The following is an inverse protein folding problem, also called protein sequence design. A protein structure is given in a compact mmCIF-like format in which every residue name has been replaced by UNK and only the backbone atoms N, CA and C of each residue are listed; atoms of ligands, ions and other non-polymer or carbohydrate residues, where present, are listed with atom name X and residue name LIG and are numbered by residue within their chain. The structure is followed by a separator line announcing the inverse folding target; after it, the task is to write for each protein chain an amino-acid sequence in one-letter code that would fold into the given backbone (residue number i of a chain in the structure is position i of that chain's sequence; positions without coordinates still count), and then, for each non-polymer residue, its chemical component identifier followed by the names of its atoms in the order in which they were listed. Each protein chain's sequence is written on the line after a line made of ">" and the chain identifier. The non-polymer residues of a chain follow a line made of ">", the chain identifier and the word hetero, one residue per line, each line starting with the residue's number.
data_IF_922077464458
#
_entry.id   IF_922077464458
#
_cell.length_a   1.000
_cell.length_b   1.000
_cell.length_c   1.000
_cell.angle_alpha   90.00
_cell.angle_beta   90.00
_cell.angle_gamma   90.00
#
_symmetry.space_group_name_H-M   'P 1'
#
loop_
_entity.id
_entity.type
_entity.pdbx_description
1 polymer ?
#
# COMPACT_ATOMS: atom_id res chain seq x y z
N UNK A 1 14.10 9.69 22.26
CA UNK A 1 14.44 8.35 21.66
C UNK A 1 13.49 7.76 21.61
N UNK A 2 13.38 8.03 19.92
CA UNK A 2 12.05 7.02 18.93
C UNK A 2 11.64 5.64 19.93
N UNK A 3 10.21 5.32 20.01
CA UNK A 3 9.97 4.35 20.47
C UNK A 3 9.16 4.10 18.98
N UNK A 4 10.10 2.51 19.16
CA UNK A 4 9.29 1.85 17.46
C UNK A 4 8.06 1.37 18.12
N UNK A 5 8.19 0.90 19.05
CA UNK A 5 7.01 -0.19 19.87
C UNK A 5 5.91 0.51 20.05
N UNK A 6 6.12 2.14 20.39
CA UNK A 6 5.28 3.13 21.50
C UNK A 6 4.46 3.30 19.95
N UNK A 7 3.06 3.08 19.52
CA UNK A 7 1.86 3.36 18.83
C UNK A 7 1.55 4.98 18.68
N UNK A 8 1.13 5.48 17.68
CA UNK A 8 0.49 7.38 18.42
C UNK A 8 -0.91 6.60 18.70
N UNK A 9 -1.04 5.96 19.72
CA UNK A 9 -2.46 5.58 20.08
C UNK A 9 -2.75 6.16 21.20
N UNK A 10 -4.17 7.20 21.37
CA UNK A 10 -5.20 7.53 22.46
C UNK A 10 -5.09 6.58 23.98
N UNK A 11 -5.60 7.11 24.29
CA UNK A 11 -6.25 5.89 25.49
C UNK A 11 -7.46 4.83 25.27
N UNK A 12 -7.76 5.18 24.34
CA UNK A 12 -8.56 4.25 24.46
C UNK A 12 -7.76 2.81 23.04
N UNK A 13 -6.32 3.17 22.91
CA UNK A 13 -5.87 2.43 22.09
C UNK A 13 -6.20 2.27 19.83
N UNK A 14 -7.37 3.45 20.35
CA UNK A 14 -7.15 4.11 18.49
C UNK A 14 -5.81 4.63 18.04
N UNK A 15 -5.68 5.07 17.00
CA UNK A 15 -5.07 5.57 16.52
C UNK A 15 -4.92 7.42 16.52
N UNK A 16 -4.38 7.59 18.18
CA UNK A 16 -4.19 9.14 18.22
C UNK A 16 -4.36 9.67 16.63
N UNK A 17 -4.62 10.64 16.39
CA UNK A 17 -5.24 12.03 15.39
C UNK A 17 -4.41 11.24 14.32
N UNK A 18 -5.02 11.75 13.09
CA UNK A 18 -4.37 11.72 11.54
C UNK A 18 -3.14 12.35 12.09
N UNK A 19 -2.36 13.34 12.98
CA UNK A 19 -1.25 14.01 12.94
C UNK A 19 0.39 13.10 13.28
N UNK A 20 -0.42 12.02 14.70
CA UNK A 20 0.39 11.25 15.54
C UNK A 20 1.27 10.20 13.96
N UNK A 21 -0.18 9.63 13.64
CA UNK A 21 0.53 9.03 12.84
C UNK A 21 1.31 9.01 11.49
N UNK A 22 1.39 10.50 11.28
CA UNK A 22 1.90 11.22 9.97
C UNK A 22 3.26 11.23 10.88
N UNK A 23 3.31 11.90 12.66
CA UNK A 23 4.39 11.92 13.13
C UNK A 23 5.51 10.74 13.71
N UNK A 24 4.77 10.00 13.67
CA UNK A 24 5.58 8.72 14.08
C UNK A 24 6.15 7.91 12.85
N UNK A 25 5.30 8.01 11.26
CA UNK A 25 6.17 8.02 10.15
C UNK A 25 7.24 8.81 9.53
N UNK A 26 7.37 10.16 10.07
CA UNK A 26 8.05 11.07 8.99
C UNK A 26 9.56 10.90 10.28
N UNK A 27 9.08 11.13 11.79
CA UNK A 27 10.38 10.84 12.83
C UNK A 27 10.65 8.83 12.20
N UNK A 28 10.01 7.87 12.17
CA UNK A 28 10.67 6.60 11.31
C UNK A 28 11.66 6.92 9.77
N UNK A 29 11.15 7.60 9.59
CA UNK A 29 11.37 8.00 8.51
C UNK A 29 13.22 8.87 8.25
N UNK A 30 13.35 10.16 8.80
CA UNK A 30 14.25 10.54 9.10
C UNK A 30 15.09 9.47 9.77
N UNK A 31 14.91 8.97 10.35
CA UNK A 31 15.91 8.17 11.06
C UNK A 31 16.79 6.99 10.30
N UNK A 32 15.91 6.40 9.49
CA UNK A 32 16.21 5.99 8.09
C UNK A 32 17.25 6.74 7.27
N UNK A 33 16.50 7.68 7.26
CA UNK A 33 17.48 8.59 5.98
C UNK A 33 18.78 8.58 6.53
N UNK A 34 18.85 8.94 8.00
CA UNK A 34 19.94 9.52 8.74
C UNK A 34 21.07 8.45 8.96
N UNK A 35 20.47 7.41 9.06
CA UNK A 35 21.21 6.00 8.66
C UNK A 35 22.17 5.48 7.85
N UNK A 36 23.09 4.58 8.31
CA UNK A 36 23.94 4.38 7.21
C UNK A 36 23.33 3.26 6.19
N UNK A 37 22.39 3.14 6.55
CA UNK A 37 21.46 2.08 5.18
C UNK A 37 21.31 3.30 4.22
N UNK A 38 20.29 4.28 5.03
CA UNK A 38 19.67 5.40 4.01
C UNK A 38 20.36 5.85 3.07
N UNK A 39 21.54 6.66 4.04
CA UNK A 39 22.72 7.46 3.49
C UNK A 39 23.45 6.47 2.20
N UNK A 40 23.87 4.99 2.06
CA UNK A 40 24.17 4.45 1.28
C UNK A 40 23.44 4.07 0.17
N UNK A 41 22.14 3.73 0.48
CA UNK A 41 20.85 3.51 -0.44
C UNK A 41 20.58 5.06 -1.38
N UNK A 42 20.49 5.99 -0.69
CA UNK A 42 20.35 7.35 -1.32
C UNK A 42 21.56 7.77 -2.39
N UNK A 43 22.57 7.43 -1.82
CA UNK A 43 24.29 7.87 -2.56
C UNK A 43 24.18 7.42 -4.05
N UNK A 44 23.48 5.93 -3.88
CA UNK A 44 23.22 4.84 -4.95
C UNK A 44 22.11 5.27 -6.10
N UNK A 45 21.17 5.72 -5.64
CA UNK A 45 19.83 5.56 -5.99
C UNK A 45 19.23 7.26 -6.47
N UNK A 46 19.48 8.22 -5.70
CA UNK A 46 19.67 9.39 -5.58
C UNK A 46 18.24 10.16 -5.20
N UNK A 47 16.80 9.42 -4.59
CA UNK A 47 15.82 9.07 -4.23
C UNK A 47 15.67 8.13 -3.17
N UNK A 48 14.86 8.66 -2.23
CA UNK A 48 14.15 7.70 -0.78
C UNK A 48 12.88 8.38 -1.02
N UNK A 49 11.87 7.53 -0.61
CA UNK A 49 10.34 7.61 -0.79
C UNK A 49 9.23 6.25 -0.94
N UNK A 50 9.76 4.98 -1.46
CA UNK A 50 8.67 4.10 -1.03
C UNK A 50 8.72 3.38 0.23
N UNK A 51 9.72 3.66 1.36
CA UNK A 51 9.82 2.89 2.49
C UNK A 51 8.66 4.00 3.43
N UNK A 52 8.37 5.39 2.89
CA UNK A 52 7.53 6.05 3.62
C UNK A 52 6.15 5.31 2.99
N UNK A 53 5.85 5.32 1.91
CA UNK A 53 4.85 4.91 1.31
C UNK A 53 4.23 3.81 1.93
N UNK A 54 5.36 2.87 2.06
CA UNK A 54 5.30 1.45 2.45
C UNK A 54 5.09 1.65 3.90
N UNK A 55 5.37 2.25 4.39
CA UNK A 55 4.89 2.64 6.50
C UNK A 55 3.34 3.25 6.33
N UNK A 56 2.89 4.24 5.15
CA UNK A 56 1.46 4.39 5.47
C UNK A 56 0.93 3.56 5.36
N UNK A 57 0.70 2.34 4.44
CA UNK A 57 0.28 1.84 3.76
C UNK A 57 -0.13 0.55 4.81
N UNK A 58 1.11 0.42 5.91
CA UNK A 58 1.13 -0.68 6.83
C UNK A 58 0.40 -0.29 7.94
N UNK A 59 0.54 0.97 8.11
CA UNK A 59 -0.42 1.94 9.15
C UNK A 59 -1.45 1.93 9.32
N UNK A 60 -2.07 2.95 7.91
CA UNK A 60 -3.18 2.74 7.69
C UNK A 60 -4.63 1.69 7.46
N UNK A 61 -3.77 1.01 6.88
CA UNK A 61 -4.54 -0.18 5.81
C UNK A 61 -4.47 -1.73 6.62
N UNK A 62 -2.99 -1.93 7.11
CA UNK A 62 -2.98 -2.96 7.65
C UNK A 62 -2.62 -3.00 9.34
N UNK A 63 -2.84 -1.81 10.08
CA UNK A 63 -3.20 -1.38 11.41
C UNK A 63 -2.13 -1.95 11.64
N UNK A 64 -0.42 -1.79 11.70
CA UNK A 64 0.75 -2.62 12.12
C UNK A 64 1.84 -1.86 11.95
N UNK A 65 2.56 -2.23 13.16
CA UNK A 65 3.66 -0.90 13.52
C UNK A 65 4.93 -1.81 12.27
N UNK A 66 5.71 -1.27 12.52
CA UNK A 66 7.58 -2.37 11.67
C UNK A 66 7.38 -3.45 12.52
N UNK A 67 7.78 -3.41 13.88
CA UNK A 67 8.06 -4.74 14.58
C UNK A 67 6.95 -5.56 15.43
N UNK A 68 5.21 -5.53 13.97
CA UNK A 68 4.36 -6.59 14.29
C UNK A 68 4.03 -7.00 12.90
N UNK A 69 4.58 -6.67 12.02
CA UNK A 69 4.87 -6.90 10.18
C UNK A 69 5.63 -8.49 10.59
N UNK A 70 4.25 -9.40 9.54
CA UNK A 70 4.54 -10.11 9.31
C UNK A 70 4.95 -10.52 7.83
N UNK A 71 5.68 -11.96 7.18
CA UNK A 71 5.48 -11.68 5.73
C UNK A 71 4.59 -11.22 5.19
N UNK A 72 3.14 -12.09 5.39
CA UNK A 72 2.09 -11.64 5.10
C UNK A 72 1.51 -10.54 4.97
N UNK A 73 1.57 -9.68 5.79
CA UNK A 73 1.23 -7.99 6.03
C UNK A 73 2.27 -7.49 4.76
N UNK A 74 3.47 -7.64 4.81
CA UNK A 74 4.85 -7.30 3.78
C UNK A 74 3.86 -7.74 2.15
N UNK A 75 3.46 -8.98 2.19
CA UNK A 75 2.41 -9.10 0.92
C UNK A 75 1.16 -8.60 0.93
N UNK A 76 0.34 -8.24 1.51
CA UNK A 76 -0.37 -7.51 1.58
C UNK A 76 -0.40 -6.09 1.14
N UNK A 77 0.85 -5.10 1.70
CA UNK A 77 1.23 -4.24 1.30
C UNK A 77 1.64 -4.00 0.11
N UNK A 78 2.58 -4.61 -0.66
CA UNK A 78 3.22 -4.62 -1.53
C UNK A 78 2.43 -5.52 -2.37
N UNK A 79 2.19 -6.60 -3.13
CA UNK A 79 1.12 -7.32 -3.93
C UNK A 79 -0.06 -6.84 -3.71
N UNK A 80 -1.02 -6.45 -2.98
CA UNK A 80 -2.21 -5.60 -2.85
C UNK A 80 -2.79 -4.50 -2.84
N UNK A 81 -1.99 -4.20 -1.73
CA UNK A 81 -2.13 -2.03 -1.68
C UNK A 81 -1.63 -1.73 -2.94
N UNK A 82 -0.21 -1.91 -2.76
CA UNK A 82 0.67 -0.99 -4.21
C UNK A 82 0.39 -1.02 -5.38
N UNK A 83 0.09 -1.83 -5.94
CA UNK A 83 -0.86 -2.32 -7.54
C UNK A 83 -1.98 -1.64 -7.48
N UNK A 84 -3.14 -1.46 -6.64
CA UNK A 84 -4.37 -0.99 -6.24
C UNK A 84 -4.20 0.28 -6.13
N UNK A 85 -3.08 1.03 -5.37
CA UNK A 85 -3.31 2.11 -5.06
C UNK A 85 -2.28 3.39 -5.38
N UNK A 86 -1.15 2.77 -5.21
CA UNK A 86 0.39 3.09 -5.76
C UNK A 86 0.11 3.88 -6.81
N UNK A 87 0.64 4.91 -7.63
CA UNK A 87 0.75 5.78 -8.88
C UNK A 87 2.64 5.03 -8.46
N UNK A 88 2.63 3.74 -9.15
CA UNK A 88 3.66 3.10 -9.19
C UNK A 88 3.64 2.62 -10.62
N UNK A 89 4.92 3.03 -11.59
CA UNK A 89 5.04 1.80 -13.07
C UNK A 89 5.81 0.56 -12.42
N UNK A 90 5.47 -0.53 -13.71
CA UNK A 90 6.17 -1.58 -13.18
C UNK A 90 7.24 -1.73 -13.16
N UNK A 91 8.23 -0.83 -13.86
CA UNK A 91 9.49 -0.53 -13.90
C UNK A 91 10.31 -0.05 -12.19
N UNK A 92 9.40 0.28 -11.48
CA UNK A 92 10.01 1.06 -10.08
C UNK A 92 10.03 0.04 -9.17
N UNK A 93 9.68 -1.46 -9.40
CA UNK A 93 9.88 -2.52 -8.57
C UNK A 93 10.98 -2.54 -8.09
N UNK A 94 11.78 -2.35 -9.07
CA UNK A 94 13.45 -2.87 -8.75
C UNK A 94 13.95 -2.04 -7.51
N UNK A 95 13.45 -0.50 -7.62
CA UNK A 95 13.87 0.40 -6.61
C UNK A 95 12.54 0.61 -5.18
N UNK A 96 11.48 -0.17 -5.40
CA UNK A 96 10.87 -0.37 -4.21
C UNK A 96 11.65 -1.21 -3.50
N UNK A 97 11.72 -2.70 -4.08
CA UNK A 97 12.52 -3.65 -3.23
C UNK A 97 13.50 -3.33 -2.68
N UNK A 98 14.58 -2.78 -3.43
CA UNK A 98 15.92 -2.51 -2.88
C UNK A 98 15.76 -1.41 -1.85
N UNK A 99 15.27 -0.36 -1.74
CA UNK A 99 14.97 0.71 -0.65
C UNK A 99 14.36 -0.06 0.31
N UNK A 100 13.03 -0.85 0.26
CA UNK A 100 12.66 -1.75 1.54
C UNK A 100 13.62 -2.68 1.86
N UNK A 101 14.60 -3.00 1.15
CA UNK A 101 15.65 -4.27 1.74
C UNK A 101 16.35 -3.04 2.67
N UNK A 102 16.94 -2.18 2.02
CA UNK A 102 17.63 -1.31 2.88
C UNK A 102 16.78 -0.72 4.31
N UNK A 103 15.71 -0.11 4.16
CA UNK A 103 15.37 -0.35 5.41
C UNK A 103 14.85 -1.22 6.60
N UNK A 104 14.96 -2.18 5.98
CA UNK A 104 14.52 -3.64 7.16
C UNK A 104 16.29 -3.85 7.48
N UNK A 105 17.03 -3.72 6.84
CA UNK A 105 18.24 -3.53 7.21
C UNK A 105 18.61 -2.53 8.44
N UNK A 106 18.56 -1.50 8.07
CA UNK A 106 18.24 -0.12 8.88
C UNK A 106 17.40 -1.10 10.46
N UNK A 107 16.00 -1.66 10.20
CA UNK A 107 15.36 -1.58 11.08
C UNK A 107 15.65 -3.34 11.83
N UNK A 108 16.70 -3.62 11.13
CA UNK A 108 17.32 -4.86 12.04
C UNK A 108 18.32 -4.65 13.01
N UNK A 109 19.48 -3.30 12.29
CA UNK A 109 20.61 -2.90 13.04
C UNK A 109 20.18 -2.15 13.69
N UNK A 110 20.04 -1.19 14.01
CA UNK A 110 19.12 -0.51 15.00
C UNK A 110 18.30 -0.58 16.09
N UNK A 111 17.30 -1.36 15.84
CA UNK A 111 16.14 -1.79 16.59
C UNK A 111 15.91 -3.29 17.26
N UNK A 112 17.02 -4.39 17.04
CA UNK A 112 17.02 -5.63 16.70
C UNK A 112 15.69 -6.17 16.45
N UNK A 113 14.92 -5.88 15.39
CA UNK A 113 13.58 -6.67 15.04
C UNK A 113 13.55 -8.29 14.61
N UNK A 114 13.13 -9.11 15.28
CA UNK A 114 13.44 -9.91 15.54
C UNK A 114 12.44 -10.72 14.13
N UNK A 115 11.49 -9.78 13.39
CA UNK A 115 10.84 -10.05 12.17
C UNK A 115 11.44 -9.75 10.66
N UNK A 116 12.65 -9.25 11.33
CA UNK A 116 13.06 -8.34 10.04
C UNK A 116 14.14 -9.24 9.66
N UNK A 117 14.70 -10.26 9.66
CA UNK A 117 15.24 -11.05 8.94
C UNK A 117 14.61 -12.29 8.21
N UNK A 118 13.30 -12.77 8.50
CA UNK A 118 12.03 -13.21 7.59
C UNK A 118 11.49 -12.38 6.56
N UNK A 119 11.16 -11.20 6.59
CA UNK A 119 10.98 -10.00 5.22
C UNK A 119 12.01 -9.83 4.97
N UNK A 120 13.49 -9.50 5.03
CA UNK A 120 14.63 -9.44 4.36
C UNK A 120 15.25 -10.93 3.57
N UNK A 121 14.85 -12.18 3.32
CA UNK A 121 14.59 -12.86 2.95
C UNK A 121 13.81 -12.93 2.37
N UNK A 122 12.74 -12.74 1.95
CA UNK A 122 11.23 -12.13 1.44
C UNK A 122 11.34 -11.42 0.53
N UNK A 123 11.71 -10.57 0.59
CA UNK A 123 11.86 -8.88 -0.43
C UNK A 123 13.29 -9.21 -1.53
N UNK A 124 13.32 -11.16 -1.90
CA UNK A 124 14.35 -10.94 -2.75
C UNK A 124 13.90 -10.43 -4.27
N UNK A 125 14.81 -11.44 -5.40
CA UNK A 125 14.83 -10.80 -6.63
C UNK A 125 13.23 -11.71 -7.53
N UNK A 126 12.64 -12.31 -6.89
CA UNK A 126 11.16 -13.23 -6.88
C UNK A 126 10.17 -12.16 -6.51
N UNK A 127 10.26 -11.22 -5.36
CA UNK A 127 9.23 -10.16 -4.82
C UNK A 127 9.54 -9.52 -5.83
N UNK A 128 10.56 -8.27 -6.46
CA UNK A 128 10.46 -7.70 -7.55
C UNK A 128 10.06 -7.89 -8.41
N UNK A 129 10.37 -9.37 -9.36
CA UNK A 129 9.47 -9.45 -10.42
C UNK A 129 7.80 -9.89 -10.10
N UNK A 130 7.54 -10.16 -9.34
CA UNK A 130 6.05 -10.49 -8.76
C UNK A 130 5.69 -8.96 -8.43
N UNK A 131 6.18 -8.15 -7.78
CA UNK A 131 5.53 -6.38 -7.63
C UNK A 131 5.72 -6.01 -9.33
N UNK A 132 6.87 -6.29 -9.79
CA UNK A 132 6.82 -5.95 -11.24
C UNK A 132 5.33 -6.27 -12.22
N UNK A 133 4.89 -7.69 -12.07
CA UNK A 133 3.82 -7.94 -12.83
C UNK A 133 2.48 -7.76 -12.44
N UNK A 134 2.37 -7.48 -10.49
CA UNK A 134 0.95 -6.84 -10.22
C UNK A 134 0.98 -5.45 -10.30
N UNK A 135 2.20 -4.74 -10.78
CA UNK A 135 2.00 -3.23 -10.75
C UNK A 135 1.37 -3.30 -12.59
N UNK A 136 2.11 -4.28 -13.49
CA UNK A 136 1.87 -3.72 -14.88
C UNK A 136 0.24 -4.69 -15.15
N UNK A 137 -0.51 -4.85 -13.70
CA UNK A 137 -1.83 -5.95 -14.39
C UNK A 137 -2.77 -4.59 -13.84
N UNK A 138 -3.50 -4.38 -15.16
CA UNK A 138 -4.70 -3.29 -14.85
C UNK A 138 -5.87 -3.73 -14.26
N UNK A 139 -6.13 -5.23 -13.87
CA UNK A 139 -7.18 -5.46 -12.99
C UNK A 139 -6.49 -5.66 -11.55
N UNK A 140 -5.65 -5.42 -10.81
CA UNK A 140 -4.87 -5.28 -9.73
C UNK A 140 -5.15 -3.58 -9.00
N UNK A 141 -5.91 -2.75 -10.14
CA UNK A 141 -6.28 -1.61 -9.96
C UNK A 141 -6.76 -1.35 -9.33
N UNK A 142 -6.99 -0.14 -8.06
CA UNK A 142 -8.34 0.07 -7.40
C UNK A 142 -8.79 1.70 -8.22
N UNK A 143 -10.05 1.37 -8.37
CA UNK A 143 -11.23 2.31 -8.94
C UNK A 143 -10.16 3.80 -9.23
N UNK A 144 -10.08 4.41 -8.57
CA UNK A 144 -9.27 5.81 -8.88
C UNK A 144 -8.05 5.53 -9.87
N UNK A 145 -7.51 4.51 -9.84
CA UNK A 145 -6.41 4.40 -10.55
C UNK A 145 -6.92 3.70 -12.11
N UNK A 146 -7.79 2.90 -11.65
CA UNK A 146 -8.63 2.56 -13.17
C UNK A 146 -9.37 3.83 -13.89
N UNK A 147 -9.56 5.03 -13.23
CA UNK A 147 -10.16 6.08 -13.31
C UNK A 147 -9.13 6.33 -14.52
N UNK A 148 -7.57 7.02 -13.57
CA UNK A 148 -6.80 7.60 -14.17
C UNK A 148 -6.19 7.01 -15.74
N UNK A 149 -5.89 5.76 -15.45
CA UNK A 149 -5.70 4.87 -16.39
C UNK A 149 -6.52 4.77 -17.44
N UNK A 150 -7.61 4.59 -17.73
CA UNK A 150 -9.08 4.74 -18.66
C UNK A 150 -8.77 6.49 -19.63
N UNK A 151 -8.56 7.33 -18.46
CA UNK A 151 -8.20 8.94 -18.98
C UNK A 151 -7.32 9.15 -19.86
N UNK A 152 -6.27 8.82 -19.39
CA UNK A 152 -5.06 8.30 -19.86
C UNK A 152 -4.74 7.59 -21.60
N UNK A 153 -5.42 6.30 -21.35
CA UNK A 153 -5.61 5.57 -22.41
C UNK A 153 -6.27 6.12 -23.86
N UNK A 154 -7.55 7.12 -23.28
CA UNK A 154 -8.42 8.07 -24.08
C UNK A 154 -7.73 9.41 -24.45
N UNK A 155 -6.57 9.67 -23.88
CA UNK A 155 -6.04 10.80 -24.62
C UNK A 155 -6.15 11.64 -24.14
N UNK A 156 -6.84 11.90 -22.30
CA UNK A 156 -7.25 13.22 -21.58
C UNK A 156 -5.98 13.93 -20.63
N UNK A 157 -5.97 14.65 -20.48
CA UNK A 157 -4.58 15.04 -19.54
C UNK A 157 -5.52 14.95 -18.10
N UNK A 158 -4.81 14.41 -17.68
CA UNK A 158 -5.20 13.43 -16.18
C UNK A 158 -4.45 14.09 -15.44
N UNK A 159 -3.62 15.09 -15.83
CA UNK A 159 -2.96 15.71 -14.42
C UNK A 159 -3.30 17.43 -14.75
N UNK A 160 -4.64 17.75 -14.93
CA UNK A 160 -4.73 18.93 -15.45
C UNK A 160 -6.78 19.18 -15.06
N UNK A 161 -7.36 19.95 -14.28
CA UNK A 161 -8.13 20.20 -13.80
C UNK A 161 -9.70 19.75 -14.73
N UNK A 162 -9.19 20.52 -16.18
CA UNK A 162 -9.88 20.87 -17.79
C UNK A 162 -9.71 19.29 -17.84
N UNK A 163 -8.75 18.30 -18.14
CA UNK A 163 -8.97 17.05 -18.64
C UNK A 163 -9.67 15.85 -17.85
N UNK A 164 -9.36 16.14 -15.87
CA UNK A 164 -10.14 15.24 -15.46
C UNK A 164 -11.74 15.88 -15.47
N UNK A 165 -12.04 16.92 -15.57
CA UNK A 165 -13.58 16.83 -15.88
C UNK A 165 -14.14 16.70 -17.54
N UNK A 166 -13.62 17.12 -18.09
CA UNK A 166 -13.73 16.80 -19.94
C UNK A 166 -13.93 15.03 -19.63
N UNK A 167 -12.65 14.33 -18.91
CA UNK A 167 -13.05 12.72 -18.74
C UNK A 167 -14.22 12.06 -17.96
N UNK A 168 -14.61 13.00 -16.93
CA UNK A 168 -15.45 12.68 -16.20
C UNK A 168 -16.84 12.72 -16.76
N UNK A 169 -17.01 13.64 -17.57
CA UNK A 169 -18.51 14.11 -18.27
C UNK A 169 -18.19 12.78 -19.07
N UNK A 170 -17.35 12.02 -20.49
CA UNK A 170 -17.16 11.11 -21.16
C UNK A 170 -17.50 10.08 -20.47
N UNK A 171 -17.20 9.72 -19.38
CA UNK A 171 -17.11 8.43 -19.05
C UNK A 171 -18.56 8.29 -18.03
N UNK A 172 -19.05 9.07 -17.50
CA UNK A 172 -20.52 9.21 -17.10
C UNK A 172 -20.93 9.11 -18.04
N UNK A 173 -21.19 9.66 -19.40
CA UNK A 173 -22.61 9.39 -20.31
C UNK A 173 -21.54 7.87 -21.20
N UNK A 174 -20.59 7.49 -21.49
CA UNK A 174 -20.58 6.24 -21.37
C UNK A 174 -21.41 4.96 -20.44
N UNK A 175 -21.48 5.13 -19.34
CA UNK A 175 -22.11 4.56 -18.18
C UNK A 175 -23.25 4.55 -17.72
N UNK A 176 -24.13 5.70 -18.45
CA UNK A 176 -25.65 5.97 -18.66
C UNK A 176 -25.80 5.39 -20.00
N UNK A 177 -25.10 4.77 -20.75
CA UNK A 177 -25.35 4.62 -22.05
C UNK A 177 -25.20 2.77 -22.15
N UNK A 178 -24.75 2.22 -21.13
CA UNK A 178 -24.16 0.80 -20.63
C UNK A 178 -25.18 -0.16 -20.60
N UNK A 179 -25.71 -1.20 -20.84
CA UNK A 179 -26.84 -1.62 -20.15
C UNK A 179 -27.13 -2.67 -19.23
N UNK A 180 -28.03 -2.29 -18.47
CA UNK A 180 -28.35 -2.66 -16.79
C UNK A 180 -27.79 -3.72 -16.42
N UNK A 181 -26.99 -4.64 -17.22
CA UNK A 181 -26.30 -5.85 -16.37
C UNK A 181 -24.68 -5.80 -16.76
N UNK A 182 -24.12 -4.38 -16.87
CA UNK A 182 -22.78 -4.41 -16.48
C UNK A 182 -22.30 -4.24 -15.21
N UNK A 183 -21.56 -4.99 -14.87
CA UNK A 183 -20.97 -4.44 -13.30
C UNK A 183 -20.81 -2.85 -13.07
N UNK A 184 -21.73 -2.48 -12.22
CA UNK A 184 -21.90 -0.84 -11.91
C UNK A 184 -20.63 -0.51 -11.19
N UNK A 185 -19.71 -0.10 -12.06
CA UNK A 185 -18.39 0.87 -10.98
C UNK A 185 -18.41 1.98 -11.00
N UNK A 186 -19.57 2.81 -10.46
CA UNK A 186 -20.12 4.12 -10.46
C UNK A 186 -18.69 5.11 -9.55
N UNK A 187 -18.49 6.18 -10.08
CA UNK A 187 -17.28 6.86 -8.94
C UNK A 187 -18.03 7.42 -7.94
N UNK A 188 -17.01 7.62 -6.89
CA UNK A 188 -17.27 7.97 -5.97
C UNK A 188 -17.35 9.75 -6.49
N UNK A 189 -18.91 10.47 -5.24
CA UNK A 189 -18.63 12.11 -5.83
C UNK A 189 -17.63 12.78 -5.78
N UNK A 190 -17.68 14.10 -6.65
CA UNK A 190 -16.92 14.98 -6.98
C UNK A 190 -15.95 15.13 -5.40
N UNK A 191 -15.07 15.52 -6.01
CA UNK A 191 -13.51 16.09 -4.93
C UNK A 191 -13.91 17.17 -3.71
N UNK A 192 -14.31 17.62 -3.40
CA UNK A 192 -14.94 17.96 -2.22
C UNK A 192 -15.66 17.82 -0.93
N UNK A 193 -15.82 16.34 -0.65
CA UNK A 193 -15.79 15.74 0.68
C UNK A 193 -14.92 14.41 0.17
N UNK A 194 -14.07 14.59 0.54
CA UNK A 194 -13.29 13.19 0.66
C UNK A 194 -12.92 12.92 2.16
N UNK A 195 -14.39 12.08 2.65
CA UNK A 195 -14.27 11.37 3.78
C UNK A 195 -13.20 10.85 3.82
N UNK A 196 -11.92 10.54 4.26
CA UNK A 196 -10.84 9.40 4.67
C UNK A 196 -11.24 8.80 4.90
N UNK A 197 -11.19 7.42 4.74
CA UNK A 197 -11.00 6.06 5.22
C UNK A 197 -11.75 6.23 6.55
N UNK A 198 -12.15 6.05 7.94
CA UNK A 198 -11.77 5.87 9.09
C UNK A 198 -10.69 5.21 9.41
N UNK A 199 -10.02 5.38 9.77
CA UNK A 199 -8.68 4.32 10.88
C UNK A 199 -9.06 2.78 11.13
N UNK A 200 -8.93 2.19 9.98
CA UNK A 200 -10.09 0.69 10.18
C UNK A 200 -9.33 -0.13 10.90
N UNK A 201 -10.03 0.01 12.55
CA UNK A 201 -9.67 -0.76 13.35
C UNK A 201 -9.44 -1.78 13.00
N UNK A 202 -8.71 -2.47 13.48
CA UNK A 202 -7.66 -3.55 13.71
C UNK A 202 -8.52 -4.59 14.10
N UNK A 203 -9.20 -5.48 12.68
CA UNK A 203 -9.73 -7.00 12.92
C UNK A 203 -9.15 -7.47 13.95
N UNK A 204 -9.75 -7.99 14.80
CA UNK A 204 -9.20 -9.10 15.88
C UNK A 204 -8.76 -10.25 15.05
N UNK A 205 -7.62 -10.67 15.97
CA UNK A 205 -7.42 -11.97 15.78
C UNK A 205 -8.46 -13.19 15.00
N UNK A 206 -9.54 -13.45 15.61
CA UNK A 206 -10.76 -14.12 15.25
C UNK A 206 -11.57 -13.60 13.83
N UNK A 207 -11.22 -12.64 13.44
CA UNK A 207 -12.15 -11.59 12.37
C UNK A 207 -10.92 -11.69 11.74
N UNK A 208 -9.44 -11.84 11.56
CA UNK A 208 -8.34 -12.34 10.62
C UNK A 208 -8.25 -13.58 10.57
N UNK A 209 -8.63 -14.85 11.17
CA UNK A 209 -9.17 -15.86 11.13
C UNK A 209 -10.13 -16.18 10.59
N UNK A 210 -11.10 -15.70 10.74
CA UNK A 210 -12.32 -15.86 9.79
C UNK A 210 -12.80 -15.13 8.07
N UNK A 211 -11.81 -14.19 7.53
CA UNK A 211 -11.94 -13.44 7.02
C UNK A 211 -10.77 -14.65 6.10
N UNK A 212 -9.85 -15.19 6.64
CA UNK A 212 -9.03 -16.36 5.96
C UNK A 212 -9.62 -17.53 5.74
N UNK A 213 -10.88 -17.67 6.57
CA UNK A 213 -11.86 -19.12 6.09
C UNK A 213 -12.77 -18.71 5.08
N UNK A 214 -13.25 -17.69 5.16
CA UNK A 214 -13.93 -16.84 3.95
C UNK A 214 -13.36 -17.05 2.78
N UNK A 215 -11.88 -16.45 2.32
CA UNK A 215 -11.02 -16.09 1.36
C UNK A 215 -10.64 -17.58 1.02
N UNK A 216 -10.43 -18.42 1.86
CA UNK A 216 -10.22 -19.97 1.65
C UNK A 216 -11.34 -20.72 0.56
N UNK A 217 -12.37 -20.67 1.05
CA UNK A 217 -13.45 -20.76 0.55
C UNK A 217 -14.14 -20.37 -0.50
N UNK A 218 -13.78 -18.81 -1.06
CA UNK A 218 -13.65 -18.52 -2.30
C UNK A 218 -12.50 -18.30 -3.23
N UNK A 219 -11.72 -19.28 -3.00
CA UNK A 219 -10.46 -19.85 -3.64
C UNK A 219 -10.43 -21.57 -4.05
N UNK A 220 -12.38 -21.95 -4.00
CA UNK A 220 -11.91 -23.40 -3.66
C UNK A 220 -10.79 -24.42 -3.09
N UNK A 221 -9.79 -23.66 -2.45
CA UNK A 221 -9.14 -24.56 -1.69
C UNK A 221 -9.40 -25.44 -0.48
N UNK A 222 -10.09 -26.33 -1.05
CA UNK A 222 -10.58 -27.53 -0.14
C UNK A 222 -9.59 -28.70 0.10
N UNK A 223 -9.10 -27.98 1.34
CA UNK A 223 -7.86 -29.12 1.76
C UNK A 223 -8.47 -30.58 2.22
N UNK A 224 -8.69 -31.57 1.30
CA UNK A 224 -9.14 -33.04 1.78
C UNK A 224 -8.44 -33.47 2.42
N UNK A 225 -8.97 -33.81 3.31
CA UNK A 225 -8.40 -35.18 4.84
C UNK A 225 -7.97 -36.19 3.09
N UNK A 226 -7.11 -36.68 3.78
CA UNK A 226 -6.73 -38.59 4.06
C UNK A 226 -5.65 -38.52 4.13
#
# INVERSE_FOLDING_TARGET
>A
MFDLCHPPRNEDGEWDSDSGVEDYRDELMQLFVDSPEGTAYYELTGGIGWAHSFLYYSLIYVGSLPHELSVRDVDEVLFQLFPRKVSAEPDSAAEIISELRAFWEFLQREYDLANAGAILKHLDGNAERRLHRELANPNNFGMAKSFFAKGRDAGFDMTTQEGLSEFMLAYNASVMAAPKNAPSHALPPSASETKKPPVQQRLSPNERKTREKLRRKKLGINKGRR
#
